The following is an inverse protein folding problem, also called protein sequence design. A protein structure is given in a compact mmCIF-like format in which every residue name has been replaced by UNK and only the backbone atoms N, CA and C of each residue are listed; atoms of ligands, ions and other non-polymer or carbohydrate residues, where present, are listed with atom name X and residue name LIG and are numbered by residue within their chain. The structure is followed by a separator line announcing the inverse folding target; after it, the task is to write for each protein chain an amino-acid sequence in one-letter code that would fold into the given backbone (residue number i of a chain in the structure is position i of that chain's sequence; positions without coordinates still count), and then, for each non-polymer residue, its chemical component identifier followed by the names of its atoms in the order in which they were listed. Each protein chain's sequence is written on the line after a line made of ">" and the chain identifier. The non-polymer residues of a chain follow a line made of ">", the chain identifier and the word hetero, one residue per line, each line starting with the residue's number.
data_IF_981854875500
#
_entry.id   IF_981854875500
#
_cell.length_a   1.000
_cell.length_b   1.000
_cell.length_c   1.000
_cell.angle_alpha   90.00
_cell.angle_beta   90.00
_cell.angle_gamma   90.00
#
_symmetry.space_group_name_H-M   'P 1'
#
loop_
_entity.id
_entity.type
_entity.pdbx_description
1 polymer ?
#
# COMPACT_ATOMS: atom_id res chain seq x y z
N UNK A 1 3.13 10.85 -26.26
CA UNK A 1 4.64 11.17 -25.23
C UNK A 1 4.35 12.84 -25.01
N UNK A 2 4.22 13.33 -25.90
CA UNK A 2 3.54 14.84 -26.48
C UNK A 2 2.67 15.51 -25.09
N UNK A 3 1.38 14.72 -25.14
CA UNK A 3 0.27 15.05 -23.98
C UNK A 3 0.42 14.35 -23.01
N UNK A 4 1.18 13.38 -22.70
CA UNK A 4 2.25 13.12 -21.09
C UNK A 4 2.81 14.10 -20.43
N UNK A 5 3.97 15.10 -21.17
CA UNK A 5 4.86 15.81 -20.83
C UNK A 5 3.97 17.17 -20.66
N UNK A 6 2.92 17.49 -21.23
CA UNK A 6 2.06 18.55 -21.31
C UNK A 6 1.07 18.95 -19.98
N UNK A 7 0.60 17.76 -19.62
CA UNK A 7 -0.38 17.16 -18.24
C UNK A 7 0.95 16.90 -17.04
N UNK A 8 1.72 16.89 -17.26
CA UNK A 8 2.87 16.47 -15.80
C UNK A 8 3.15 17.89 -15.82
N UNK A 9 3.47 18.92 -16.70
CA UNK A 9 3.83 19.93 -16.58
C UNK A 9 2.43 20.97 -16.15
N UNK A 10 1.47 20.61 -16.30
CA UNK A 10 0.54 21.73 -15.56
C UNK A 10 0.21 20.65 -14.33
N UNK A 11 -0.16 19.52 -14.07
CA UNK A 11 0.26 19.06 -12.42
C UNK A 11 1.62 19.50 -11.77
N UNK A 12 2.40 20.12 -12.29
CA UNK A 12 3.52 20.36 -11.43
C UNK A 12 3.49 22.12 -11.07
N UNK A 13 3.02 22.78 -12.21
CA UNK A 13 2.47 24.44 -11.94
C UNK A 13 1.26 24.62 -11.41
N UNK A 14 0.47 23.78 -10.71
CA UNK A 14 -0.86 23.35 -9.87
C UNK A 14 -0.31 22.83 -8.62
N UNK A 15 0.96 22.42 -8.43
CA UNK A 15 1.70 21.69 -7.36
C UNK A 15 0.55 20.79 -6.94
N UNK A 16 -0.01 20.11 -7.74
CA UNK A 16 -0.43 18.74 -7.80
C UNK A 16 -0.02 16.92 -7.76
N UNK A 17 0.16 16.38 -6.56
CA UNK A 17 1.02 15.58 -6.55
C UNK A 17 -0.31 14.71 -6.88
N UNK A 18 -1.37 14.79 -6.64
CA UNK A 18 -2.54 13.46 -7.15
C UNK A 18 -2.45 13.42 -8.51
N UNK A 19 -2.80 14.52 -9.14
CA UNK A 19 -2.18 14.37 -10.52
C UNK A 19 -1.17 13.83 -11.32
N UNK A 20 -0.20 14.26 -10.95
CA UNK A 20 1.43 13.30 -10.89
C UNK A 20 0.84 11.98 -10.96
N UNK A 21 0.33 11.24 -9.68
CA UNK A 21 0.28 9.79 -9.80
C UNK A 21 -0.25 9.34 -11.59
N UNK A 22 -1.31 9.90 -12.31
CA UNK A 22 -1.47 9.71 -13.51
C UNK A 22 -0.29 9.92 -14.70
N UNK A 23 0.66 10.21 -14.43
CA UNK A 23 1.73 10.23 -15.21
C UNK A 23 3.07 9.25 -15.01
N UNK A 24 2.87 8.75 -13.88
CA UNK A 24 3.90 7.72 -13.52
C UNK A 24 3.51 6.16 -14.33
N UNK A 25 4.48 5.64 -14.23
CA UNK A 25 4.18 4.30 -15.12
C UNK A 25 3.11 3.13 -14.45
N UNK A 26 2.62 2.38 -15.42
CA UNK A 26 1.28 1.54 -14.43
C UNK A 26 2.19 0.43 -13.63
N UNK A 27 3.15 0.31 -13.68
CA UNK A 27 3.73 -0.76 -12.60
C UNK A 27 3.71 -0.22 -11.17
N UNK A 28 4.50 1.33 -11.67
CA UNK A 28 4.71 1.71 -10.42
C UNK A 28 3.30 2.00 -9.68
N UNK A 29 2.25 2.77 -10.33
CA UNK A 29 0.91 2.54 -9.89
C UNK A 29 0.56 1.41 -9.54
N UNK A 30 0.44 0.38 -10.40
CA UNK A 30 0.02 -1.13 -9.70
C UNK A 30 0.72 -1.53 -8.25
N UNK A 31 2.10 -1.19 -8.39
CA UNK A 31 2.65 -1.51 -7.33
C UNK A 31 1.66 -0.51 -5.92
N UNK A 32 2.01 0.86 -5.91
CA UNK A 32 1.34 1.88 -4.89
C UNK A 32 0.05 0.97 -4.56
N UNK A 33 -1.00 0.62 -5.45
CA UNK A 33 -2.26 0.37 -5.35
C UNK A 33 -2.35 -0.92 -4.43
N UNK A 34 -1.31 -1.62 -4.65
CA UNK A 34 -1.40 -2.81 -3.74
C UNK A 34 -0.77 -2.70 -1.92
N UNK A 35 0.36 -2.45 -2.28
CA UNK A 35 0.73 -1.75 -0.81
C UNK A 35 -0.36 -1.14 0.27
N UNK A 36 -1.08 -0.03 -0.28
CA UNK A 36 -2.14 0.29 0.23
C UNK A 36 -3.29 -0.72 0.28
N UNK A 37 -3.63 -1.74 -0.72
CA UNK A 37 -4.40 -2.60 0.10
C UNK A 37 -3.90 -3.26 1.27
N UNK A 38 -3.11 -3.63 0.81
CA UNK A 38 -2.01 -5.24 1.93
C UNK A 38 -2.21 -4.51 3.12
N UNK A 39 -1.63 -3.04 3.26
CA UNK A 39 -1.06 -2.67 4.68
C UNK A 39 -2.67 -2.04 4.99
N UNK A 40 -3.98 -1.94 4.28
CA UNK A 40 -5.07 -1.48 5.27
C UNK A 40 -5.93 -2.77 5.69
N UNK A 41 -5.66 -3.74 4.61
CA UNK A 41 -5.98 -5.48 5.10
C UNK A 41 -4.94 -5.71 6.37
N UNK A 42 -3.83 -5.27 6.64
CA UNK A 42 -3.31 -5.76 7.85
C UNK A 42 -3.50 -4.99 8.98
N UNK A 43 -3.95 -3.54 8.96
CA UNK A 43 -4.29 -2.97 10.06
C UNK A 43 -5.65 -3.16 10.44
N UNK A 44 -6.35 -3.57 9.50
CA UNK A 44 -7.75 -3.81 9.77
C UNK A 44 -7.67 -5.36 11.01
N UNK A 45 -6.83 -6.03 10.33
CA UNK A 45 -6.35 -7.58 11.35
C UNK A 45 -5.70 -7.16 12.42
N UNK A 46 -5.31 -6.18 12.59
CA UNK A 46 -4.12 -5.69 14.10
C UNK A 46 -5.82 -5.47 15.01
N UNK A 47 -6.39 -4.48 14.27
CA UNK A 47 -6.98 -3.61 15.26
C UNK A 47 -8.24 -4.76 16.21
N UNK A 48 -8.78 -5.75 15.00
CA UNK A 48 -9.66 -6.42 15.18
C UNK A 48 -8.84 -7.99 16.32
N UNK A 49 -7.88 -8.47 15.97
CA UNK A 49 -7.50 -9.52 16.79
C UNK A 49 -6.32 -9.42 17.73
N UNK A 50 -5.22 -8.49 17.74
CA UNK A 50 -4.34 -8.00 18.51
C UNK A 50 -4.51 -7.85 19.73
N UNK A 51 -3.94 -8.35 21.08
CA UNK A 51 -3.94 -7.85 22.06
C UNK A 51 -3.97 -6.15 22.04
N UNK A 52 -4.60 -5.19 22.88
CA UNK A 52 -4.53 -4.14 23.00
C UNK A 52 -2.95 -3.77 23.20
N UNK A 53 -2.36 -3.88 24.12
CA UNK A 53 -1.13 -3.98 24.28
C UNK A 53 -0.33 -4.24 23.06
N UNK A 54 -0.30 -4.41 22.21
CA UNK A 54 0.84 -4.39 20.92
C UNK A 54 0.22 -4.01 19.84
N UNK A 55 -1.31 -3.14 20.28
CA UNK A 55 -1.62 -3.02 18.61
C UNK A 55 -1.16 -1.51 18.29
N UNK A 56 -0.84 -0.79 19.29
CA UNK A 56 0.01 0.56 18.35
C UNK A 56 1.13 0.71 18.12
N UNK A 57 1.81 -0.61 18.34
CA UNK A 57 3.37 -0.70 17.80
C UNK A 57 3.33 -1.74 16.87
N UNK A 58 2.33 -2.39 16.60
CA UNK A 58 2.33 -3.21 15.40
C UNK A 58 1.58 -2.30 14.26
N UNK A 59 0.61 -1.59 14.94
CA UNK A 59 -0.03 -0.78 13.66
C UNK A 59 1.38 0.91 12.74
N UNK A 60 1.93 0.94 13.88
CA UNK A 60 2.98 2.15 13.75
C UNK A 60 4.10 1.23 12.59
N UNK A 61 4.54 0.02 12.72
CA UNK A 61 5.18 -0.83 12.08
C UNK A 61 4.62 -1.35 10.50
N UNK A 62 3.01 -0.65 10.06
CA UNK A 62 3.06 -1.05 8.89
C UNK A 62 3.41 0.36 7.55
N UNK A 63 3.60 1.49 8.68
CA UNK A 63 3.80 2.54 8.43
C UNK A 63 2.61 3.45 7.25
N UNK A 64 3.23 4.30 6.04
CA UNK A 64 2.20 5.35 5.67
C UNK A 64 1.40 4.78 4.64
N UNK A 65 1.52 3.73 4.21
CA UNK A 65 0.71 2.51 3.26
C UNK A 65 -0.69 2.13 4.07
N UNK A 66 -0.52 2.16 5.25
CA UNK A 66 -1.67 1.42 6.01
C UNK A 66 -2.58 2.82 6.66
N UNK A 67 -2.27 4.12 6.34
CA UNK A 67 -2.94 5.47 6.50
C UNK A 67 -3.20 6.25 5.32
N UNK A 68 -2.89 5.91 4.38
CA UNK A 68 -3.25 6.73 3.19
C UNK A 68 -4.25 5.84 2.17
N UNK A 69 -5.07 6.77 2.24
CA UNK A 69 -6.49 7.01 1.32
C UNK A 69 -6.97 6.31 0.52
N UNK A 70 -5.72 6.09 -0.25
CA UNK A 70 -6.07 5.31 -1.74
C UNK A 70 -4.51 5.13 -2.29
N UNK A 71 -4.20 5.02 -3.22
CA UNK A 71 -2.75 4.88 -3.97
C UNK A 71 -2.06 6.20 -4.54
N UNK A 72 -3.23 7.08 -5.21
CA UNK A 72 -2.87 8.53 -5.32
C UNK A 72 -2.43 9.32 -4.30
N UNK A 73 -3.01 8.90 -3.06
CA UNK A 73 -2.75 9.70 -1.68
C UNK A 73 -1.81 9.43 -1.00
N UNK A 74 -1.18 7.72 -1.35
CA UNK A 74 0.09 7.62 -0.66
C UNK A 74 0.92 8.32 -1.85
N UNK A 75 1.18 8.09 -3.05
CA UNK A 75 2.28 9.00 -4.27
C UNK A 75 2.19 10.18 -3.61
N UNK A 76 0.94 11.04 -3.23
CA UNK A 76 1.14 12.56 -3.09
C UNK A 76 1.85 12.63 -1.72
N UNK A 77 1.38 11.53 -0.60
CA UNK A 77 2.62 11.52 0.48
C UNK A 77 3.69 11.34 0.26
N UNK A 78 4.27 10.58 -0.53
CA UNK A 78 5.81 10.68 -0.98
C UNK A 78 6.41 11.11 -1.54
N UNK A 79 5.99 12.02 -2.64
CA UNK A 79 6.00 12.77 -3.66
C UNK A 79 5.69 14.00 -3.20
N UNK A 80 6.32 14.98 -2.04
CA UNK A 80 6.25 16.35 -1.69
C UNK A 80 7.06 17.00 -2.42
N UNK A 81 6.80 18.50 -1.74
CA UNK A 81 7.82 19.68 -3.16
C UNK A 81 8.71 19.09 -3.37
N UNK A 82 9.56 18.80 -2.40
CA UNK A 82 11.28 18.28 -2.90
C UNK A 82 10.78 17.54 -4.31
N UNK A 83 10.31 16.53 -4.70
CA UNK A 83 10.08 15.69 -5.53
C UNK A 83 9.49 16.21 -6.91
N UNK A 84 8.40 17.26 -6.48
CA UNK A 84 7.58 17.96 -7.73
C UNK A 84 8.71 19.04 -8.00
N UNK A 85 9.44 19.43 -7.31
CA UNK A 85 10.69 20.56 -8.00
C UNK A 85 11.83 19.42 -8.36
N UNK A 86 12.08 18.12 -8.25
CA UNK A 86 13.49 17.65 -9.43
C UNK A 86 12.23 17.01 -10.43
N UNK A 87 11.00 16.80 -10.66
CA UNK A 87 10.60 16.45 -11.73
C UNK A 87 10.26 17.62 -12.51
N UNK A 88 9.78 18.88 -12.02
CA UNK A 88 9.73 20.28 -12.91
C UNK A 88 11.26 20.27 -13.37
N UNK A 89 12.48 20.36 -12.96
CA UNK A 89 13.55 20.22 -13.58
C UNK A 89 13.72 19.10 -14.98
N UNK A 90 13.54 18.26 -14.75
CA UNK A 90 13.31 17.37 -16.05
C UNK A 90 12.20 17.08 -16.66
N UNK A 91 10.76 17.89 -16.56
CA UNK A 91 10.06 17.89 -17.73
C UNK A 91 10.41 19.24 -18.34
N UNK A 92 10.75 18.95 -19.76
CA UNK A 92 11.03 20.34 -20.46
C UNK A 92 10.91 19.57 -22.25
N UNK A 93 11.11 20.60 -23.16
CA UNK A 93 11.04 20.25 -24.25
C UNK A 93 12.22 19.09 -24.51
N UNK A 94 11.67 18.40 -25.93
CA UNK A 94 12.11 17.10 -26.03
C UNK A 94 13.19 17.53 -26.74
N UNK A 95 14.86 17.44 -26.94
CA UNK A 95 15.66 17.19 -27.60
C UNK A 95 16.39 15.89 -28.56
N UNK A 96 15.93 15.14 -27.78
CA UNK A 96 16.48 13.65 -28.86
C UNK A 96 15.45 12.43 -27.80
N UNK A 97 15.67 11.28 -28.35
CA UNK A 97 14.80 10.27 -27.51
C UNK A 97 15.51 9.01 -27.71
N UNK A 98 15.94 8.15 -27.14
CA UNK A 98 16.62 6.70 -27.51
C UNK A 98 15.53 5.49 -27.04
N UNK A 99 15.41 4.89 -27.71
CA UNK A 99 14.15 3.37 -27.31
C UNK A 99 14.91 2.52 -26.75
N UNK A 100 14.86 1.80 -25.76
CA UNK A 100 15.59 0.95 -25.33
C UNK A 100 14.66 -0.28 -25.31
N UNK A 101 14.03 -0.98 -25.81
CA UNK A 101 13.17 -2.22 -25.77
C UNK A 101 11.49 -1.49 -25.24
N UNK A 102 10.58 -1.48 -24.36
CA UNK A 102 9.40 -1.19 -23.79
C UNK A 102 10.29 0.19 -23.00
N UNK A 103 11.10 0.98 -23.03
CA UNK A 103 11.66 1.97 -22.30
C UNK A 103 11.81 2.84 -23.57
N UNK A 104 11.13 4.17 -22.77
CA UNK A 104 12.07 5.61 -24.31
C UNK A 104 12.93 6.45 -23.34
N UNK A 105 14.16 6.58 -23.66
CA UNK A 105 14.95 7.94 -22.59
C UNK A 105 14.64 9.27 -23.38
N UNK A 106 14.17 9.97 -22.71
CA UNK A 106 14.12 11.21 -22.91
C UNK A 106 15.07 12.46 -22.73
N UNK A 107 15.68 12.56 -23.98
CA UNK A 107 16.93 14.02 -23.39
C UNK A 107 16.04 15.48 -23.60
N UNK A 108 16.31 15.77 -22.57
CA UNK A 108 15.32 17.45 -22.65
C UNK A 108 16.03 18.68 -22.92
N UNK A 109 15.65 19.53 -23.73
CA UNK A 109 16.55 20.51 -23.95
C UNK A 109 17.28 21.50 -22.64
N UNK A 110 16.87 20.99 -21.66
CA UNK A 110 17.61 21.52 -20.60
C UNK A 110 18.83 20.55 -19.67
N UNK A 111 19.11 19.36 -20.62
CA UNK A 111 20.29 18.38 -20.02
C UNK A 111 19.68 17.36 -19.47
N UNK A 112 18.42 17.27 -19.41
CA UNK A 112 18.12 16.56 -18.15
C UNK A 112 17.11 15.33 -18.74
N UNK A 113 17.53 14.35 -18.39
CA UNK A 113 16.83 12.79 -18.47
C UNK A 113 15.84 12.69 -17.74
N UNK A 114 15.04 11.44 -19.00
CA UNK A 114 13.33 11.24 -18.56
C UNK A 114 13.17 10.06 -19.01
N UNK A 115 13.34 8.65 -18.13
CA UNK A 115 12.34 7.43 -18.33
C UNK A 115 11.50 7.37 -18.72
N UNK A 116 11.00 6.72 -19.71
CA UNK A 116 9.50 6.04 -20.20
C UNK A 116 9.07 5.05 -20.17
N UNK A 117 8.02 4.72 -20.31
CA UNK A 117 7.62 2.78 -20.16
C UNK A 117 6.55 3.34 -20.89
N UNK A 118 6.59 2.21 -21.95
CA UNK A 118 5.50 2.26 -22.65
C UNK A 118 4.28 1.00 -22.28
N UNK A 119 3.25 1.43 -22.29
CA UNK A 119 1.79 0.98 -21.53
C UNK A 119 1.83 -0.04 -22.74
N UNK A 120 1.80 -1.62 -22.60
CA UNK A 120 1.25 -2.75 -23.46
C UNK A 120 -0.10 -2.32 -24.24
N UNK A 121 -1.26 -1.98 -23.36
CA UNK A 121 -2.29 -1.49 -23.94
C UNK A 121 -3.15 -0.11 -24.22
N UNK A 122 -1.86 0.64 -24.73
CA UNK A 122 -2.10 2.01 -25.08
C UNK A 122 -1.28 2.96 -26.11
N UNK A 123 -2.15 4.29 -25.76
CA UNK A 123 -1.13 5.11 -26.79
C UNK A 123 -0.02 6.65 -25.30
N UNK A 124 -0.27 6.02 -23.97
CA UNK A 124 -0.07 6.55 -23.32
C UNK A 124 1.35 6.24 -22.42
N UNK A 125 2.82 6.90 -22.39
CA UNK A 125 3.66 6.89 -21.96
C UNK A 125 3.45 6.88 -20.47
N UNK A 126 4.32 6.12 -19.60
CA UNK A 126 4.20 6.57 -18.00
C UNK A 126 5.92 6.56 -17.69
N UNK A 127 6.10 7.80 -16.42
CA UNK A 127 7.56 7.90 -16.37
C UNK A 127 7.84 7.08 -15.36
N UNK A 128 8.62 6.71 -15.27
CA UNK A 128 9.10 5.68 -14.78
C UNK A 128 9.68 5.85 -12.76
N UNK A 129 9.36 5.80 -11.91
CA UNK A 129 9.22 6.31 -11.02
C UNK A 129 9.12 5.20 -10.05
N UNK A 130 10.25 5.00 -9.29
CA UNK A 130 11.08 3.93 -8.09
C UNK A 130 10.29 2.55 -8.50
N UNK A 131 10.18 2.24 -9.50
CA UNK A 131 9.38 1.48 -9.85
C UNK A 131 9.96 -0.21 -9.25
N UNK A 132 11.52 -0.77 -9.23
CA UNK A 132 12.07 -1.94 -8.42
C UNK A 132 11.43 -1.37 -6.73
N UNK A 133 11.77 -0.66 -6.12
CA UNK A 133 11.87 -0.06 -5.24
C UNK A 133 10.13 -0.22 -4.23
N UNK A 134 9.25 0.16 -5.38
CA UNK A 134 7.67 0.17 -5.16
C UNK A 134 7.43 -1.74 -5.20
N UNK A 135 8.17 -2.05 -6.42
CA UNK A 135 7.70 -3.81 -6.56
C UNK A 135 8.49 -4.40 -5.15
N UNK A 136 9.69 -4.04 -4.33
CA UNK A 136 10.32 -4.76 -3.31
C UNK A 136 9.46 -4.40 -2.00
N UNK A 137 8.84 -3.08 -1.87
CA UNK A 137 7.48 -2.85 -1.16
C UNK A 137 6.58 -3.59 -1.01
N UNK A 138 6.09 -3.53 -2.20
CA UNK A 138 4.64 -4.66 -2.37
C UNK A 138 5.27 -5.68 -1.79
N UNK A 139 6.22 -6.53 -2.64
CA UNK A 139 6.08 -8.13 -1.88
C UNK A 139 6.94 -8.04 -0.24
N UNK A 140 6.87 -6.88 0.85
CA UNK A 140 6.54 -6.70 1.79
C UNK A 140 5.54 -6.65 2.00
N UNK A 141 4.94 -6.02 1.88
CA UNK A 141 3.57 -5.67 2.34
C UNK A 141 2.83 -7.35 2.08
N UNK A 142 2.52 -7.73 1.33
CA UNK A 142 2.22 -8.72 1.09
C UNK A 142 2.33 -9.96 2.21
N UNK A 143 4.05 -10.14 2.16
CA UNK A 143 4.36 -10.87 3.67
C UNK A 143 4.26 -10.30 4.54
N UNK A 144 3.85 -9.15 5.08
CA UNK A 144 3.76 -8.89 6.70
C UNK A 144 2.31 -8.96 6.69
N UNK A 145 1.34 -8.75 5.59
CA UNK A 145 -0.20 -9.33 5.76
C UNK A 145 -0.49 -10.83 6.00
N UNK A 146 0.40 -11.77 5.00
CA UNK A 146 0.21 -12.99 5.86
C UNK A 146 0.92 -13.40 7.26
N UNK A 147 1.64 -12.42 7.94
CA UNK A 147 2.00 -12.54 9.05
C UNK A 147 1.28 -12.31 10.08
N UNK A 148 0.73 -10.82 9.55
CA UNK A 148 -0.50 -10.46 10.82
C UNK A 148 -1.58 -11.35 11.00
N UNK A 149 -1.96 -11.98 9.28
CA UNK A 149 -3.04 -12.99 9.69
C UNK A 149 -2.72 -14.23 10.53
N UNK A 150 -1.31 -14.81 10.23
CA UNK A 150 -1.48 -15.61 11.20
C UNK A 150 -0.98 -15.71 12.78
N UNK A 151 -0.53 -14.50 13.31
CA UNK A 151 -0.24 -14.03 14.77
C UNK A 151 -1.59 -13.61 14.87
N UNK A 152 -2.72 -13.41 14.21
CA UNK A 152 -4.05 -13.04 14.48
C UNK A 152 -4.61 -14.32 14.97
N UNK A 153 -5.12 -15.06 14.01
CA UNK A 153 -5.42 -16.52 14.48
C UNK A 153 -4.99 -17.43 15.61
N UNK A 154 -3.64 -17.12 16.19
CA UNK A 154 -3.02 -17.47 17.38
C UNK A 154 -3.71 -16.50 18.41
N UNK A 155 -3.59 -14.95 18.43
CA UNK A 155 -4.27 -14.50 19.41
C UNK A 155 -5.67 -14.86 19.21
N UNK A 156 -6.38 -15.11 18.75
CA UNK A 156 -8.03 -15.66 19.00
C UNK A 156 -8.40 -16.89 19.46
N UNK A 157 -7.19 -17.64 18.68
CA UNK A 157 -7.23 -19.24 19.72
C UNK A 157 -6.77 -19.06 21.03
N UNK A 158 -6.01 -18.14 21.36
CA UNK A 158 -5.82 -17.88 22.74
C UNK A 158 -6.88 -17.44 23.64
N UNK A 159 -7.66 -16.15 23.40
CA UNK A 159 -8.52 -15.60 23.58
C UNK A 159 -9.79 -16.60 24.05
N UNK A 160 -10.07 -17.89 23.13
CA UNK A 160 -11.10 -18.41 23.17
C UNK A 160 -10.82 -19.31 24.16
N UNK A 161 -9.55 -19.92 24.46
CA UNK A 161 -9.08 -21.07 25.43
C UNK A 161 -9.31 -20.13 27.22
N UNK A 162 -8.68 -19.16 26.95
CA UNK A 162 -8.70 -18.24 28.18
C UNK A 162 -10.35 -17.68 28.47
N UNK A 163 -11.35 -17.34 27.23
CA UNK A 163 -12.27 -17.37 28.05
C UNK A 163 -12.99 -18.51 28.18
N UNK A 164 -12.94 -20.15 27.70
CA UNK A 164 -13.77 -21.06 28.11
C UNK A 164 -13.04 -21.48 29.48
N UNK A 165 -12.29 -21.50 29.75
CA UNK A 165 -11.37 -21.38 31.48
C UNK A 165 -11.97 -20.74 32.16
N UNK A 166 -12.64 -19.77 31.89
CA UNK A 166 -12.55 -18.02 32.68
C UNK A 166 -14.59 -18.64 33.22
N UNK A 167 -14.85 -19.75 32.27
CA UNK A 167 -16.57 -20.22 32.53
C UNK A 167 -16.50 -21.88 33.06
N UNK A 168 -16.81 -21.07 34.73
CA UNK A 168 -16.96 -22.10 35.58
C UNK A 168 -17.91 -23.16 35.32
N UNK A 169 -18.21 -24.40 34.99
CA UNK A 169 -19.37 -25.60 35.12
C UNK A 169 -19.92 -25.08 36.25
N UNK A 170 -21.20 -24.76 35.54
CA UNK A 170 -22.39 -25.07 36.64
C UNK A 170 -22.97 -26.31 36.66
N UNK A 171 -22.03 -27.48 37.38
CA UNK A 171 -22.08 -28.37 38.16
C UNK A 171 -23.66 -28.19 38.94
N UNK A 172 -25.11 -28.17 37.96
CA UNK A 172 -26.01 -28.63 38.30
C UNK A 172 -26.54 -30.21 38.25
N UNK A 173 -25.83 -30.42 40.11
CA UNK A 173 -26.34 -31.64 40.40
C UNK A 173 -27.45 -31.45 41.33
N UNK A 174 -28.56 -31.56 40.59
CA UNK A 174 -30.18 -32.24 41.28
C UNK A 174 -29.84 -33.17 41.62
N UNK A 175 -29.79 -34.00 43.47
CA UNK A 175 -29.95 -34.56 43.85
C UNK A 175 -31.53 -34.85 43.95
N UNK A 176 -32.64 -35.56 43.39
CA UNK A 176 -33.88 -35.89 43.60
C UNK A 176 -33.82 -37.27 44.75
N UNK A 177 -35.10 -37.11 45.67
CA UNK A 177 -34.62 -37.99 46.32
C UNK A 177 -35.72 -38.95 46.25
N UNK A 178 -35.20 -40.21 45.89
CA UNK A 178 -36.27 -41.14 45.92
C UNK A 178 -37.49 -41.52 46.40
N UNK A 179 -38.20 -42.00 45.62
CA UNK A 179 -39.58 -42.12 46.01
C UNK A 179 -39.52 -43.15 46.88
N UNK A 180 -41.20 -43.61 47.24
CA UNK A 180 -41.76 -44.25 48.45
C UNK A 180 -41.39 -45.57 48.48
N UNK A 181 -41.48 -45.84 49.80
CA UNK A 181 -41.73 -47.02 50.07
C UNK A 181 -41.79 -47.27 51.72
N UNK A 182 -43.08 -48.34 52.54
CA UNK A 182 -43.14 -48.84 53.76
C UNK A 182 -44.44 -47.74 54.30
#
# INVERSE_FOLDING_TARGET
>A
MEGMMIYAANAIEERDSRKLYNVIDERARHALHSIVADRRAAAERIREAYPEELRPSALRALGDGAEAEDAEGLFALRCGEECRDDLGTKIGGVERTEEQGDLLVVHTARGEELTLYRREEGHWWGMVWHTEELDRERSRASQDLRRVEANATTYERRQRLEGREASPAVNGQTMDPAGPNG
#
